data_IF_964980878690
#
_entry.id   IF_964980878690
#
_cell.length_a   1.000
_cell.length_b   1.000
_cell.length_c   1.000
_cell.angle_alpha   90.00
_cell.angle_beta   90.00
_cell.angle_gamma   90.00
#
_symmetry.space_group_name_H-M   'P 1'
#
loop_
_entity.id
_entity.type
_entity.pdbx_description
1 polymer ?
#
# COMPACT_ATOMS: atom_id res chain seq x y z
N UNK A 1 -8.63 13.55 -30.30
CA UNK A 1 -7.99 12.11 -30.83
C UNK A 1 -6.91 11.61 -29.56
N UNK A 2 -6.92 10.61 -29.62
CA UNK A 2 -6.16 10.25 -28.27
C UNK A 2 -4.80 9.89 -29.21
N UNK A 3 -3.59 10.60 -28.78
CA UNK A 3 -2.12 10.53 -29.10
C UNK A 3 -1.64 9.21 -28.85
N UNK A 4 -1.08 8.47 -30.31
CA UNK A 4 -0.54 7.43 -29.87
C UNK A 4 1.17 7.25 -30.09
N UNK A 5 1.62 6.56 -28.43
CA UNK A 5 2.89 7.09 -28.42
C UNK A 5 3.67 5.32 -28.17
N UNK A 6 5.09 5.81 -28.95
CA UNK A 6 6.00 4.66 -28.44
C UNK A 6 6.59 4.15 -27.63
N UNK A 7 6.82 2.89 -26.85
CA UNK A 7 7.74 2.82 -25.75
C UNK A 7 8.75 3.36 -25.97
N UNK A 8 9.53 3.32 -26.99
CA UNK A 8 10.66 4.33 -26.97
C UNK A 8 10.57 5.81 -26.67
N UNK A 9 9.61 6.88 -27.08
CA UNK A 9 9.38 7.94 -26.63
C UNK A 9 9.00 7.96 -25.20
N UNK A 10 8.25 7.33 -24.57
CA UNK A 10 7.89 6.99 -23.04
C UNK A 10 9.02 7.03 -22.29
N UNK A 11 10.02 5.71 -23.08
CA UNK A 11 11.40 5.66 -22.04
C UNK A 11 12.12 6.65 -21.73
N UNK A 12 12.49 7.96 -22.60
CA UNK A 12 12.58 9.14 -22.18
C UNK A 12 12.55 10.02 -21.45
N UNK A 13 11.09 9.81 -20.77
CA UNK A 13 10.57 10.38 -19.84
C UNK A 13 10.90 9.97 -17.96
N UNK A 14 12.25 9.59 -18.02
CA UNK A 14 12.39 8.86 -16.44
C UNK A 14 12.90 9.89 -15.54
N UNK A 15 13.37 11.48 -15.22
CA UNK A 15 13.56 12.26 -14.51
C UNK A 15 12.50 12.91 -13.78
N UNK A 16 13.25 13.63 -12.88
CA UNK A 16 11.74 14.38 -11.72
C UNK A 16 10.87 15.78 -12.72
N UNK A 17 11.91 16.17 -13.60
CA UNK A 17 11.12 17.22 -14.37
C UNK A 17 10.67 16.50 -15.63
N UNK A 18 10.64 15.72 -15.92
CA UNK A 18 9.76 15.08 -16.84
C UNK A 18 9.62 13.24 -16.81
N UNK A 19 8.60 12.98 -16.01
CA UNK A 19 8.05 11.58 -15.98
C UNK A 19 7.40 11.35 -16.03
N UNK A 20 7.35 10.21 -16.91
CA UNK A 20 6.14 9.95 -17.83
C UNK A 20 5.29 8.10 -17.37
N UNK A 21 4.10 7.66 -16.88
CA UNK A 21 4.26 6.23 -16.54
C UNK A 21 2.80 5.77 -17.32
N UNK A 22 3.29 4.43 -18.14
CA UNK A 22 2.11 3.48 -18.60
C UNK A 22 1.46 2.63 -17.43
N UNK A 23 0.16 3.27 -17.27
CA UNK A 23 -0.89 2.43 -16.60
C UNK A 23 -2.06 1.86 -17.50
N UNK A 24 -2.50 0.32 -17.96
CA UNK A 24 -3.62 -0.17 -18.29
C UNK A 24 -3.45 0.18 -19.87
N UNK A 25 -2.34 0.37 -20.46
CA UNK A 25 -1.88 0.90 -21.81
C UNK A 25 -1.78 2.35 -22.23
N UNK A 26 -2.69 3.38 -21.17
CA UNK A 26 -2.24 4.80 -21.63
C UNK A 26 -1.41 5.24 -20.66
N UNK A 27 -0.72 6.61 -21.76
CA UNK A 27 0.53 7.27 -20.95
C UNK A 27 0.01 8.25 -20.29
N UNK A 28 0.61 8.63 -19.26
CA UNK A 28 0.10 9.70 -18.18
C UNK A 28 1.40 10.56 -18.16
N UNK A 29 1.72 11.83 -17.99
CA UNK A 29 2.20 12.53 -17.33
C UNK A 29 2.39 12.76 -16.16
N UNK A 30 3.24 12.45 -15.43
CA UNK A 30 2.83 12.56 -13.82
C UNK A 30 4.04 13.74 -12.76
N UNK A 31 4.63 14.15 -13.88
CA UNK A 31 5.32 14.88 -13.26
C UNK A 31 5.56 16.16 -12.76
N UNK A 32 4.21 16.96 -13.03
CA UNK A 32 3.53 17.65 -11.90
C UNK A 32 3.42 17.32 -10.42
N UNK A 33 2.44 16.00 -10.09
CA UNK A 33 1.96 14.92 -9.39
C UNK A 33 3.02 14.77 -8.41
N UNK A 34 3.94 14.20 -8.52
CA UNK A 34 5.14 13.59 -7.81
C UNK A 34 5.66 14.33 -6.60
N UNK A 35 4.78 15.54 -6.11
CA UNK A 35 5.71 16.36 -5.20
C UNK A 35 4.03 15.90 -4.43
N UNK A 36 3.24 15.83 -4.56
CA UNK A 36 1.48 15.23 -4.31
C UNK A 36 1.23 14.05 -4.09
N UNK A 37 2.32 12.73 -4.64
CA UNK A 37 1.97 11.39 -4.63
C UNK A 37 2.08 10.97 -2.81
N UNK A 38 0.87 10.76 -2.55
CA UNK A 38 0.67 10.43 -1.09
C UNK A 38 1.93 9.14 -0.42
N UNK A 39 2.44 8.45 -1.40
CA UNK A 39 3.40 7.12 -1.45
C UNK A 39 4.35 7.84 -1.93
N UNK A 40 5.12 8.80 -2.02
CA UNK A 40 6.01 10.28 -1.86
C UNK A 40 6.29 9.78 -3.75
N UNK A 41 7.28 10.77 -4.25
CA UNK A 41 7.99 10.92 -5.58
C UNK A 41 8.78 9.52 -5.71
N UNK A 42 9.47 8.84 -5.17
CA UNK A 42 10.51 7.80 -5.03
C UNK A 42 10.32 6.86 -5.63
N UNK A 43 8.97 5.94 -5.46
CA UNK A 43 7.94 5.16 -6.22
C UNK A 43 8.04 5.49 -7.57
N UNK A 44 7.33 6.50 -7.73
CA UNK A 44 7.15 6.38 -9.29
C UNK A 44 8.19 6.73 -9.72
N UNK A 45 9.38 7.81 -9.82
CA UNK A 45 10.42 7.88 -10.24
C UNK A 45 11.31 6.27 -10.69
N UNK A 46 11.05 4.70 -9.70
CA UNK A 46 11.38 4.19 -9.85
C UNK A 46 10.72 3.01 -11.49
N UNK A 47 9.64 3.53 -11.64
CA UNK A 47 8.97 3.19 -12.65
C UNK A 47 8.63 4.03 -13.94
N UNK A 48 9.30 5.06 -13.89
CA UNK A 48 9.62 6.08 -15.01
C UNK A 48 9.37 5.57 -15.82
N UNK A 49 8.90 6.37 -17.10
CA UNK A 49 9.73 5.41 -18.33
C UNK A 49 9.02 4.16 -18.55
N UNK A 50 8.01 3.60 -18.16
CA UNK A 50 8.11 2.01 -18.00
C UNK A 50 6.31 1.92 -17.99
N UNK A 51 5.93 0.04 -17.96
CA UNK A 51 4.42 0.39 -17.71
C UNK A 51 4.88 0.24 -15.94
N UNK A 52 3.82 0.35 -15.33
CA UNK A 52 3.96 0.44 -13.76
C UNK A 52 2.38 -0.31 -13.19
N UNK A 53 1.63 -0.54 -14.25
CA UNK A 53 0.23 -1.68 -13.99
C UNK A 53 0.04 -2.13 -13.10
N UNK A 54 1.49 -3.27 -12.91
CA UNK A 54 1.42 -4.31 -11.94
C UNK A 54 1.83 -3.70 -11.09
N UNK A 55 2.47 -3.15 -10.42
CA UNK A 55 3.02 -1.83 -9.17
C UNK A 55 1.39 -1.49 -8.54
N UNK A 56 0.56 -0.87 -9.58
CA UNK A 56 -0.19 0.31 -9.34
C UNK A 56 -1.15 -0.54 -8.50
N UNK A 57 -1.80 -1.26 -9.53
CA UNK A 57 -2.78 -2.24 -9.18
C UNK A 57 -3.17 -2.66 -7.80
N UNK A 58 -2.03 -2.89 -6.51
CA UNK A 58 -2.27 -3.84 -5.71
C UNK A 58 -2.36 -2.97 -4.61
N UNK A 59 -1.96 -1.15 -4.49
CA UNK A 59 -2.12 -0.81 -3.50
C UNK A 59 -2.76 0.44 -3.76
N UNK A 60 -3.24 1.03 -5.06
CA UNK A 60 -4.66 1.60 -5.94
C UNK A 60 -6.48 1.18 -5.77
N UNK A 61 -7.04 1.89 -5.24
CA UNK A 61 -8.92 1.04 -5.05
C UNK A 61 -8.76 1.88 -6.47
N UNK A 62 -9.86 0.85 -6.99
CA UNK A 62 -10.32 1.91 -8.86
C UNK A 62 -10.94 3.20 -8.53
N UNK A 63 -10.65 4.26 -9.29
CA UNK A 63 -10.80 5.31 -9.21
C UNK A 63 -9.76 6.59 -9.05
N UNK A 64 -8.57 6.03 -8.00
CA UNK A 64 -7.70 6.82 -7.84
C UNK A 64 -7.20 7.84 -8.61
N UNK A 65 -7.03 7.52 -10.16
CA UNK A 65 -6.51 7.76 -11.43
C UNK A 65 -6.99 9.15 -11.72
N UNK A 66 -8.64 8.83 -11.55
CA UNK A 66 -9.88 9.89 -12.35
C UNK A 66 -9.41 11.04 -11.58
N UNK A 67 -9.79 10.93 -9.76
CA UNK A 67 -9.74 11.57 -8.62
C UNK A 67 -8.90 12.49 -8.51
N UNK A 68 -7.42 12.27 -8.74
CA UNK A 68 -6.20 12.76 -8.27
C UNK A 68 -5.59 13.03 -9.57
N UNK A 69 -5.52 12.56 -10.82
CA UNK A 69 -4.81 13.38 -11.82
C UNK A 69 -5.57 14.24 -12.61
N UNK A 70 -5.35 15.42 -13.43
CA UNK A 70 -6.20 15.78 -14.36
C UNK A 70 -6.58 15.42 -15.93
N UNK A 71 -7.73 15.67 -16.20
CA UNK A 71 -7.75 14.92 -17.52
C UNK A 71 -6.35 15.01 -18.93
N UNK A 72 -6.08 16.31 -18.72
CA UNK A 72 -4.86 16.61 -19.68
C UNK A 72 -3.37 15.87 -19.28
N UNK A 73 -3.33 15.23 -17.79
CA UNK A 73 -2.39 14.49 -17.47
C UNK A 73 -2.15 13.42 -18.29
N UNK A 74 -3.64 12.63 -18.66
CA UNK A 74 -3.96 11.32 -19.22
C UNK A 74 -3.05 12.31 -21.43
N UNK A 75 -1.93 11.62 -21.60
CA UNK A 75 -1.52 11.72 -22.81
C UNK A 75 -2.31 11.36 -23.51
N UNK A 76 -2.04 9.81 -23.92
CA UNK A 76 -3.15 8.83 -24.85
C UNK A 76 -2.35 7.49 -24.67
N UNK A 77 -2.72 6.95 -25.78
CA UNK A 77 -2.26 4.99 -25.98
C UNK A 77 -1.09 4.73 -26.31
N UNK A 78 -0.51 3.88 -25.67
CA UNK A 78 0.72 3.22 -25.82
C UNK A 78 0.17 2.42 -27.23
N UNK A 79 1.24 2.41 -28.48
CA UNK A 79 1.21 1.93 -29.57
C UNK A 79 1.50 0.29 -29.30
N UNK A 80 0.77 -0.87 -29.23
CA UNK A 80 0.84 -2.30 -28.78
C UNK A 80 2.06 -2.50 -29.71
N UNK A 81 2.91 -2.98 -29.34
CA UNK A 81 3.97 -3.68 -30.37
C UNK A 81 3.27 -4.33 -31.01
N UNK A 82 3.26 -4.92 -32.26
CA UNK A 82 3.10 -6.00 -33.13
C UNK A 82 4.51 -6.41 -33.65
N UNK A 83 5.19 -6.92 -33.01
CA UNK A 83 6.73 -7.93 -33.72
C UNK A 83 6.99 -9.41 -32.87
N UNK A 84 6.57 -10.22 -33.71
CA UNK A 84 6.94 -11.71 -33.36
C UNK A 84 8.62 -11.81 -33.21
N UNK A 85 8.47 -12.68 -32.19
CA UNK A 85 10.27 -13.48 -32.03
C UNK A 85 11.30 -13.14 -32.89
N UNK A 86 12.05 -12.75 -31.61
CA UNK A 86 13.44 -12.38 -31.71
C UNK A 86 14.53 -11.79 -30.91
N UNK A 87 15.03 -12.94 -30.18
CA UNK A 87 16.20 -12.68 -29.05
C UNK A 87 17.10 -11.86 -29.47
N UNK A 88 17.42 -10.41 -27.75
CA UNK A 88 18.51 -10.61 -27.50
C UNK A 88 18.68 -10.16 -25.74
N UNK A 89 19.37 -11.22 -25.04
CA UNK A 89 19.27 -10.67 -23.64
C UNK A 89 20.53 -11.45 -22.83
N UNK A 90 21.69 -10.53 -22.48
CA UNK A 90 22.18 -10.85 -20.91
C UNK A 90 23.58 -10.06 -21.33
N UNK A 91 24.41 -9.68 -20.39
CA UNK A 91 23.73 -9.68 -18.73
C UNK A 91 24.07 -8.30 -17.90
N UNK A 92 23.60 -8.42 -16.85
CA UNK A 92 23.43 -7.79 -15.39
C UNK A 92 24.96 -7.41 -14.78
N UNK A 93 24.90 -6.65 -13.82
CA UNK A 93 24.64 -6.99 -12.86
C UNK A 93 23.79 -6.29 -11.78
N UNK A 94 23.52 -6.96 -10.63
CA UNK A 94 22.93 -6.76 -9.38
C UNK A 94 22.20 -5.79 -8.75
N UNK A 95 20.60 -6.16 -8.69
CA UNK A 95 20.20 -5.18 -7.82
C UNK A 95 19.02 -7.01 -7.41
N UNK A 96 18.96 -7.22 -6.12
CA UNK A 96 18.35 -7.87 -5.48
C UNK A 96 16.67 -8.26 -5.66
N UNK A 97 15.95 -9.08 -6.18
CA UNK A 97 15.01 -9.59 -6.95
C UNK A 97 14.34 -9.67 -5.49
N UNK A 98 13.54 -8.99 -5.20
CA UNK A 98 12.43 -9.29 -4.12
C UNK A 98 11.91 -9.74 -5.23
N UNK A 99 12.00 -11.17 -4.92
CA UNK A 99 11.05 -11.80 -5.62
C UNK A 99 9.58 -12.22 -5.03
N UNK A 100 8.13 -11.65 -5.95
CA UNK A 100 7.09 -12.39 -5.59
C UNK A 100 6.73 -13.83 -5.37
N UNK A 101 7.50 -13.66 -4.32
CA UNK A 101 7.38 -15.26 -3.64
C UNK A 101 6.35 -15.88 -3.80
N UNK A 102 5.43 -16.61 -4.72
CA UNK A 102 4.62 -17.40 -4.23
C UNK A 102 4.65 -17.71 -2.86
N UNK A 103 3.52 -17.51 -2.13
CA UNK A 103 3.33 -17.52 -0.55
C UNK A 103 4.15 -19.23 -0.28
N UNK A 104 5.36 -19.16 0.49
CA UNK A 104 5.96 -20.59 0.81
C UNK A 104 4.55 -21.27 1.67
N UNK A 105 3.99 -22.50 0.89
CA UNK A 105 3.49 -23.66 1.66
C UNK A 105 3.11 -23.39 3.16
N UNK A 106 1.96 -23.22 3.26
CA UNK A 106 0.67 -24.19 4.59
C UNK A 106 1.13 -24.01 5.42
N UNK A 107 1.55 -23.08 6.26
CA UNK A 107 1.64 -22.84 7.88
C UNK A 107 0.87 -21.91 7.59
N UNK A 108 -0.23 -22.33 8.54
CA UNK A 108 -1.53 -21.48 8.52
C UNK A 108 -1.62 -21.03 9.86
N UNK A 109 0.11 -21.37 10.56
CA UNK A 109 0.00 -21.11 12.10
C UNK A 109 -1.45 -21.12 13.11
N UNK A 110 -0.75 -20.38 14.01
CA UNK A 110 -2.13 -20.93 15.58
C UNK A 110 -3.79 -20.35 14.77
N UNK A 111 -4.72 -21.29 14.66
CA UNK A 111 -5.90 -20.76 14.56
C UNK A 111 -6.38 -19.51 15.13
N UNK A 112 -7.25 -18.95 14.54
CA UNK A 112 -7.36 -17.21 15.06
C UNK A 112 -8.16 -17.41 16.81
N UNK A 113 -9.11 -18.58 16.64
CA UNK A 113 -9.38 -18.64 18.05
C UNK A 113 -8.45 -19.28 19.50
N UNK A 114 -7.15 -19.16 18.96
CA UNK A 114 -6.15 -19.80 19.61
C UNK A 114 -5.37 -18.70 20.00
N UNK A 115 -5.71 -17.56 19.71
CA UNK A 115 -5.15 -16.00 19.94
C UNK A 115 -5.75 -15.75 21.30
N UNK A 116 -5.43 -15.55 22.19
CA UNK A 116 -6.36 -14.97 23.30
C UNK A 116 -6.29 -13.49 23.85
N UNK A 117 -5.35 -12.99 22.79
CA UNK A 117 -5.39 -11.57 23.28
C UNK A 117 -4.52 -11.02 21.69
N UNK A 118 -5.11 -9.47 21.63
CA UNK A 118 -4.14 -8.51 20.66
C UNK A 118 -2.80 -8.25 20.77
N UNK A 119 -2.38 -8.74 21.79
CA UNK A 119 -0.91 -8.92 21.23
C UNK A 119 -0.29 -9.97 21.08
N UNK A 120 -0.98 -10.88 20.95
CA UNK A 120 -0.61 -12.38 20.14
C UNK A 120 -0.65 -12.00 18.88
N UNK A 121 -2.02 -11.77 18.41
CA UNK A 121 -2.28 -11.61 17.25
C UNK A 121 -1.66 -10.26 16.94
N UNK A 122 -1.03 -9.37 17.30
CA UNK A 122 -0.08 -8.51 16.62
C UNK A 122 1.45 -9.41 16.60
N UNK A 123 1.87 -10.31 17.60
CA UNK A 123 2.76 -10.71 17.42
C UNK A 123 2.81 -12.11 15.96
N UNK A 124 1.73 -12.62 15.98
CA UNK A 124 1.62 -13.35 14.78
C UNK A 124 1.44 -12.67 13.10
N UNK A 125 0.65 -11.64 13.50
CA UNK A 125 0.61 -10.47 12.30
C UNK A 125 2.24 -10.29 11.85
N UNK A 126 3.10 -9.95 12.62
CA UNK A 126 4.87 -9.81 12.87
C UNK A 126 5.51 -10.97 11.70
N UNK A 127 5.06 -12.26 12.17
CA UNK A 127 5.92 -13.20 11.56
C UNK A 127 5.89 -13.66 9.98
N UNK A 128 3.92 -13.13 9.94
CA UNK A 128 3.42 -13.74 8.56
C UNK A 128 3.37 -12.16 7.33
N UNK A 129 3.51 -10.93 8.32
CA UNK A 129 3.57 -9.79 7.07
C UNK A 129 4.81 -10.07 6.63
N UNK A 130 4.91 -9.30 5.16
CA UNK A 130 6.26 -8.55 4.91
C UNK A 130 6.77 -7.60 5.50
N UNK A 131 8.15 -7.52 5.54
CA UNK A 131 9.12 -6.52 6.25
C UNK A 131 8.34 -5.02 5.64
N UNK A 132 8.10 -5.11 4.52
CA UNK A 132 7.15 -3.99 4.18
C UNK A 132 6.13 -3.34 4.76
N UNK A 133 5.13 -4.33 4.84
CA UNK A 133 3.71 -4.08 5.64
C UNK A 133 3.73 -3.91 6.26
N UNK A 134 4.64 -4.95 7.53
CA UNK A 134 4.92 -4.74 8.84
C UNK A 134 5.75 -3.59 9.00
N UNK A 135 6.20 -3.17 8.43
CA UNK A 135 7.28 -1.89 8.57
C UNK A 135 6.07 -0.57 8.59
N UNK A 136 4.93 -0.56 7.41
CA UNK A 136 4.23 0.23 7.15
C UNK A 136 2.80 0.40 8.62
N UNK A 137 2.46 -0.73 8.91
CA UNK A 137 1.57 -0.58 9.90
C UNK A 137 2.00 -0.68 11.39
N UNK A 138 3.36 -1.03 11.59
CA UNK A 138 3.88 -1.06 13.38
C UNK A 138 4.77 -0.13 13.33
N UNK A 139 5.49 0.99 12.13
CA UNK A 139 6.13 2.19 12.70
C UNK A 139 5.08 3.44 13.00
N UNK A 140 5.71 3.84 13.94
CA UNK A 140 5.22 5.90 14.22
C UNK A 140 6.36 6.61 13.93
N UNK A 141 5.89 8.19 13.99
CA UNK A 141 7.02 9.18 14.02
C UNK A 141 8.45 8.76 14.61
N UNK A 142 9.46 8.82 14.13
CA UNK A 142 10.55 9.37 15.18
C UNK A 142 10.94 7.62 16.04
N UNK A 143 11.21 7.88 17.62
CA UNK A 143 11.24 6.98 18.79
C UNK A 143 9.98 6.11 19.55
N UNK A 144 9.34 6.28 18.52
CA UNK A 144 7.68 5.60 18.94
C UNK A 144 7.08 5.95 20.16
N UNK A 145 7.99 7.27 20.84
CA UNK A 145 7.39 7.37 22.28
C UNK A 145 5.45 7.47 22.39
N UNK A 146 4.89 8.37 21.37
CA UNK A 146 3.99 8.49 21.64
C UNK A 146 2.44 7.59 21.31
N UNK A 147 2.94 6.57 20.33
CA UNK A 147 2.56 5.27 19.81
C UNK A 147 2.63 4.38 20.90
N UNK A 148 3.55 4.40 21.81
CA UNK A 148 3.98 3.49 22.92
C UNK A 148 3.28 3.80 24.38
N UNK A 149 3.33 5.39 24.07
CA UNK A 149 2.44 6.20 25.25
C UNK A 149 0.79 6.10 25.65
N UNK A 150 0.45 6.00 24.48
CA UNK A 150 -1.36 5.71 24.04
C UNK A 150 -1.69 4.47 24.71
N UNK A 151 -1.17 3.93 24.30
CA UNK A 151 -1.58 2.34 24.96
C UNK A 151 -0.93 2.29 26.20
N UNK A 152 -0.10 2.44 26.67
CA UNK A 152 0.72 2.43 27.97
C UNK A 152 -0.19 3.40 29.33
N UNK A 153 -0.79 4.64 29.11
CA UNK A 153 -1.28 5.59 29.45
C UNK A 153 -2.37 4.95 30.50
N UNK A 154 -3.10 3.84 29.88
CA UNK A 154 -4.41 3.40 30.74
C UNK A 154 -4.12 2.85 31.94
N UNK A 155 -2.64 2.18 31.72
CA UNK A 155 -2.12 1.42 32.87
C UNK A 155 -1.83 2.19 34.34
N UNK A 156 -2.07 3.41 34.15
CA UNK A 156 -2.18 4.67 35.37
C UNK A 156 -3.66 4.62 35.98
N UNK A 157 -5.09 4.35 35.51
CA UNK A 157 -6.12 4.72 35.27
C UNK A 157 -7.04 3.01 36.56
N UNK A 158 -7.01 3.62 37.32
CA UNK A 158 -6.97 2.12 38.12
C UNK A 158 -8.90 2.18 38.40
N UNK A 159 -9.28 1.18 38.50
CA UNK A 159 -10.63 0.78 38.76
C UNK A 159 -10.86 1.17 40.47
N UNK A 160 -12.31 1.60 40.24
CA UNK A 160 -12.83 1.41 41.42
C UNK A 160 -13.92 0.26 41.19
N UNK A 161 -14.06 -0.55 40.99
CA UNK A 161 -15.19 -1.31 41.01
C UNK A 161 -16.19 -2.05 41.95
N UNK A 162 -17.42 -1.07 41.61
CA UNK A 162 -18.52 -1.74 43.13
C UNK A 162 -18.68 -2.83 43.28
N UNK A 163 -18.91 -3.35 44.37
CA UNK A 163 -19.03 -4.37 44.67
C UNK A 163 -20.62 -4.96 45.02
N UNK A 164 -21.43 -6.25 45.29
CA UNK A 164 -22.45 -6.32 45.57
C UNK A 164 -24.01 -6.00 44.64
N UNK A 165 -23.13 -5.40 43.08
CA UNK A 165 -24.20 -5.32 42.01
C UNK A 165 -24.38 -6.43 41.31
N UNK A 166 -25.65 -6.55 40.74
CA UNK A 166 -25.98 -7.46 39.93
C UNK A 166 -25.90 -7.09 38.64
N UNK A 167 -24.76 -8.12 37.96
CA UNK A 167 -24.25 -7.66 36.81
C UNK A 167 -24.56 -8.92 35.73
N UNK A 168 -25.63 -9.56 36.10
CA UNK A 168 -26.47 -11.07 35.08
C UNK A 168 -26.48 -10.49 34.20
N UNK A 169 -27.07 -9.79 33.81
CA UNK A 169 -27.66 -8.59 32.71
C UNK A 169 -26.61 -7.30 32.19
N UNK A 170 -25.36 -7.49 31.46
CA UNK A 170 -24.43 -6.37 30.83
C UNK A 170 -24.70 -6.06 29.44
N UNK A 171 -24.96 -4.87 29.51
CA UNK A 171 -25.17 -4.51 27.71
C UNK A 171 -23.90 -3.09 27.77
N UNK A 172 -23.59 -3.59 26.35
CA UNK A 172 -22.06 -2.98 26.49
C UNK A 172 -22.33 -1.94 24.76
N UNK A 173 -23.60 -2.10 24.30
CA UNK A 173 -24.54 -1.38 22.80
C UNK A 173 -24.48 -0.19 23.63
N UNK A 174 -24.26 0.80 22.26
CA UNK A 174 -24.75 2.59 22.89
C UNK A 174 -24.61 3.14 21.43
N UNK A 175 -24.84 4.01 21.42
CA UNK A 175 -24.89 5.10 20.11
C UNK A 175 -23.60 6.20 19.98
N UNK A 176 -23.07 5.73 18.42
CA UNK A 176 -22.06 6.72 17.80
C UNK A 176 -22.66 7.29 16.87
N UNK A 177 -22.46 8.89 16.85
CA UNK A 177 -23.31 9.80 16.10
C UNK A 177 -24.70 9.64 15.28
N UNK A 178 -25.34 9.15 15.88
CA UNK A 178 -26.85 9.11 16.36
C UNK A 178 -27.12 7.67 15.69
N UNK A 179 -26.08 6.76 15.34
CA UNK A 179 -26.04 5.07 15.26
C UNK A 179 -26.24 4.48 16.34
N UNK A 180 -26.88 3.42 16.53
CA UNK A 180 -26.65 2.28 17.09
C UNK A 180 -25.41 1.55 17.20
N UNK A 181 -24.42 0.96 18.18
CA UNK A 181 -23.28 0.36 17.50
C UNK A 181 -23.40 -0.72 18.69
N UNK A 182 -23.19 -2.22 19.10
CA UNK A 182 -22.65 -3.02 19.99
C UNK A 182 -23.46 -4.00 19.64
#
# INVERSE_FOLDING_TARGET
MAQLFDAAEVAKHKTRESCWVVLYGQVYDVTDFLAAHPGGPGVILRLAGGDATAEYDPVHPPGTLEDNLPPEARLGSLRAETTGSGADSTPTPTTTTTTTTPMPTTDHGPPLASLVNLDEIEAEAKRRLSKKAWAYYFSASDDLVSKTRNSTVYRDILLRPRLLVDCTLCDTSTTLLGHGVG
#
